data_IF_056432669089
#
_entry.id   IF_056432669089
#
_cell.length_a   1.000
_cell.length_b   1.000
_cell.length_c   1.000
_cell.angle_alpha   90.00
_cell.angle_beta   90.00
_cell.angle_gamma   90.00
#
_symmetry.space_group_name_H-M   'P 1'
#
loop_
_entity.id
_entity.type
_entity.pdbx_description
1 polymer ?
#
# COMPACT_ATOMS: atom_id res chain seq x y z
N UNK A 1 1.46 -42.15 5.46
CA UNK A 1 0.49 -42.48 6.63
C UNK A 1 1.34 -42.02 7.62
N UNK A 2 2.40 -41.15 7.54
CA UNK A 2 3.05 -40.24 8.27
C UNK A 2 2.55 -38.74 8.90
N UNK A 3 2.41 -37.95 10.15
CA UNK A 3 2.31 -36.86 10.67
C UNK A 3 3.16 -35.50 10.29
N UNK A 4 3.13 -35.22 9.31
CA UNK A 4 3.55 -33.45 9.54
C UNK A 4 3.06 -32.31 10.31
N UNK A 5 3.98 -32.30 11.21
CA UNK A 5 3.55 -30.56 11.96
C UNK A 5 4.08 -29.40 11.44
N UNK A 6 3.15 -28.69 11.46
CA UNK A 6 3.28 -27.15 10.66
C UNK A 6 3.71 -26.51 11.46
N UNK A 7 4.57 -25.82 11.91
CA UNK A 7 4.99 -24.68 12.40
C UNK A 7 4.57 -23.30 11.84
N UNK A 8 3.74 -22.09 11.98
CA UNK A 8 3.44 -21.32 10.57
C UNK A 8 2.90 -21.79 9.59
N UNK A 9 1.44 -21.41 9.13
CA UNK A 9 0.58 -21.70 8.42
C UNK A 9 0.67 -20.44 7.21
N UNK A 10 1.91 -19.56 7.50
CA UNK A 10 1.70 -18.37 6.57
C UNK A 10 2.03 -19.09 4.79
N UNK A 11 2.76 -18.02 3.32
CA UNK A 11 2.58 -18.40 2.71
C UNK A 11 3.43 -19.40 2.23
N UNK A 12 4.86 -19.72 2.89
CA UNK A 12 5.53 -20.85 2.42
C UNK A 12 5.12 -21.84 3.34
N UNK A 13 4.26 -22.46 4.93
CA UNK A 13 3.85 -23.51 5.28
C UNK A 13 2.58 -23.77 4.78
N UNK A 14 1.40 -22.84 3.87
CA UNK A 14 0.58 -23.50 3.40
C UNK A 14 1.35 -24.33 2.06
N UNK A 15 2.37 -23.57 1.61
CA UNK A 15 2.38 -24.12 0.32
C UNK A 15 3.55 -25.45 0.49
N UNK A 16 4.39 -26.01 1.23
CA UNK A 16 4.31 -26.84 1.82
C UNK A 16 3.63 -27.86 2.43
N UNK A 17 2.46 -27.90 3.39
CA UNK A 17 1.25 -28.18 3.35
C UNK A 17 0.42 -28.89 2.23
N UNK A 18 0.55 -28.29 0.87
CA UNK A 18 -0.03 -28.31 -0.04
C UNK A 18 0.89 -30.01 -0.97
N UNK A 19 1.92 -29.50 -0.77
CA UNK A 19 2.91 -30.16 -1.49
C UNK A 19 2.82 -32.16 -0.73
N UNK A 20 3.13 -31.51 0.82
CA UNK A 20 3.02 -32.69 1.81
C UNK A 20 1.51 -33.61 1.52
N UNK A 21 0.47 -33.35 1.37
CA UNK A 21 -1.03 -33.68 1.03
C UNK A 21 -1.01 -34.37 0.03
N UNK A 22 -0.14 -34.03 -1.06
CA UNK A 22 -0.25 -35.04 -2.51
C UNK A 22 0.84 -36.18 -2.00
N UNK A 23 1.81 -36.45 -1.05
CA UNK A 23 2.41 -37.38 -0.52
C UNK A 23 1.93 -38.07 0.39
N UNK A 24 0.11 -37.85 0.41
CA UNK A 24 -0.41 -38.82 1.40
C UNK A 24 -0.54 -38.63 2.82
N UNK A 25 0.67 -37.61 3.53
CA UNK A 25 0.67 -37.08 4.84
C UNK A 25 -0.52 -36.53 5.60
N UNK A 26 -0.63 -37.00 6.89
CA UNK A 26 -1.60 -36.18 7.81
C UNK A 26 -1.10 -34.85 8.29
N UNK A 27 -1.77 -33.96 7.83
CA UNK A 27 -1.29 -32.41 8.00
C UNK A 27 -2.01 -31.81 9.32
N UNK A 28 -1.12 -31.73 10.31
CA UNK A 28 -1.36 -30.60 11.74
C UNK A 28 -0.70 -29.37 11.88
N UNK A 29 -1.60 -28.18 11.91
CA UNK A 29 -0.93 -26.76 11.90
C UNK A 29 -0.73 -26.14 13.08
N UNK A 30 0.19 -25.49 13.85
CA UNK A 30 -0.22 -24.62 14.87
C UNK A 30 0.33 -23.27 14.42
N UNK A 31 -0.90 -22.55 14.25
CA UNK A 31 -0.50 -20.63 14.02
C UNK A 31 -1.60 -19.59 14.84
N UNK A 32 -1.24 -18.87 15.45
CA UNK A 32 -2.06 -18.48 16.69
C UNK A 32 -2.74 -17.35 15.90
N UNK A 33 -2.54 -17.05 14.58
CA UNK A 33 -3.26 -15.72 13.28
C UNK A 33 -4.30 -16.47 12.47
N UNK A 34 -4.15 -17.93 12.33
CA UNK A 34 -5.09 -18.77 10.97
C UNK A 34 -6.51 -19.20 11.78
N UNK A 35 -7.50 -18.78 11.26
CA UNK A 35 -8.92 -19.29 11.63
C UNK A 35 -8.82 -20.85 11.51
N UNK A 36 -9.97 -21.49 12.02
CA UNK A 36 -9.92 -23.14 11.97
C UNK A 36 -10.47 -22.76 10.42
N UNK A 37 -11.47 -22.24 10.14
CA UNK A 37 -11.93 -22.50 8.82
C UNK A 37 -11.05 -22.02 7.31
N UNK A 38 -10.26 -21.45 7.11
CA UNK A 38 -8.66 -21.48 6.82
C UNK A 38 -8.24 -22.81 6.84
N UNK A 39 -7.91 -22.80 7.69
CA UNK A 39 -7.28 -24.65 8.10
C UNK A 39 -8.01 -25.94 7.36
N UNK A 40 -9.23 -25.64 7.47
CA UNK A 40 -9.58 -26.72 7.00
C UNK A 40 -9.87 -26.94 5.30
N UNK A 41 -9.91 -25.22 5.01
CA UNK A 41 -10.05 -25.12 3.54
C UNK A 41 -8.84 -25.49 2.99
N UNK A 42 -7.96 -25.74 3.60
CA UNK A 42 -6.60 -26.35 3.00
C UNK A 42 -6.19 -27.86 3.41
N UNK A 43 -6.97 -28.47 3.98
CA UNK A 43 -7.53 -30.34 4.25
C UNK A 43 -6.42 -29.98 5.52
N UNK A 44 -5.50 -28.68 6.53
CA UNK A 44 -5.19 -28.94 7.56
C UNK A 44 -5.90 -29.07 8.74
N UNK A 45 -5.68 -29.61 10.11
CA UNK A 45 -6.03 -29.99 11.53
C UNK A 45 -4.83 -28.68 12.31
N UNK A 46 -5.94 -27.90 12.50
CA UNK A 46 -4.91 -26.81 13.43
C UNK A 46 -5.03 -27.08 14.90
N UNK A 47 -4.23 -27.41 15.42
CA UNK A 47 -3.83 -27.66 16.85
C UNK A 47 -3.61 -26.18 17.56
N UNK A 48 -4.41 -26.61 19.36
CA UNK A 48 -4.68 -25.21 20.07
C UNK A 48 -3.31 -25.13 20.07
N UNK A 49 -2.34 -25.72 20.58
CA UNK A 49 -0.79 -24.99 21.13
C UNK A 49 0.29 -25.97 20.51
N UNK A 50 1.35 -25.13 20.64
CA UNK A 50 2.74 -26.05 19.54
C UNK A 50 3.11 -27.77 20.54
N UNK A 51 2.21 -27.52 21.89
CA UNK A 51 2.58 -28.95 22.47
C UNK A 51 1.75 -30.04 21.84
N UNK A 52 0.54 -29.69 21.96
CA UNK A 52 -0.05 -30.13 21.00
C UNK A 52 -0.03 -30.84 19.31
N UNK A 53 0.78 -30.01 18.98
CA UNK A 53 1.52 -30.67 17.78
C UNK A 53 2.62 -31.18 17.38
N UNK A 54 3.38 -30.78 18.54
CA UNK A 54 4.71 -31.84 18.41
C UNK A 54 4.68 -33.06 19.13
N UNK A 55 3.98 -33.26 20.30
CA UNK A 55 3.53 -34.99 20.80
C UNK A 55 2.60 -35.86 19.69
N UNK A 56 1.95 -35.39 18.12
CA UNK A 56 1.86 -36.01 17.64
C UNK A 56 2.27 -35.99 15.97
N UNK A 57 3.33 -35.40 15.64
CA UNK A 57 4.14 -35.23 14.53
C UNK A 57 5.03 -36.39 14.50
N UNK A 58 5.50 -36.55 13.65
CA UNK A 58 6.75 -37.90 12.87
C UNK A 58 7.39 -36.93 11.93
N UNK A 59 7.33 -35.87 11.78
CA UNK A 59 7.42 -34.71 11.24
C UNK A 59 7.64 -33.42 11.91
N UNK A 60 8.11 -32.56 12.31
CA UNK A 60 7.92 -31.10 12.38
C UNK A 60 8.86 -30.49 10.85
N UNK A 61 7.87 -29.31 11.12
CA UNK A 61 8.79 -27.92 9.63
C UNK A 61 8.50 -27.14 10.17
N UNK A 62 9.29 -26.11 10.18
CA UNK A 62 9.26 -24.56 11.03
C UNK A 62 9.12 -23.50 9.78
N UNK A 63 7.73 -22.55 9.92
CA UNK A 63 7.86 -21.58 8.83
C UNK A 63 7.19 -20.31 9.47
N UNK A 64 8.22 -20.05 10.54
CA UNK A 64 7.94 -18.43 11.25
C UNK A 64 8.84 -17.47 10.85
N UNK A 65 8.56 -15.76 10.89
CA UNK A 65 10.11 -15.36 11.19
C UNK A 65 10.71 -15.47 12.71
N UNK A 66 11.83 -14.64 12.42
CA UNK A 66 12.07 -14.92 14.03
C UNK A 66 11.49 -12.98 14.59
N UNK A 67 11.14 -13.52 15.87
CA UNK A 67 10.72 -12.25 16.50
C UNK A 67 11.17 -12.70 17.76
N UNK A 68 10.91 -11.58 18.37
CA UNK A 68 11.22 -11.73 20.21
C UNK A 68 10.25 -12.82 21.02
N UNK A 69 9.09 -13.03 20.19
CA UNK A 69 7.93 -14.52 20.65
C UNK A 69 8.43 -15.74 20.02
N UNK A 70 9.63 -15.38 19.21
CA UNK A 70 9.77 -17.07 18.39
C UNK A 70 11.12 -17.46 18.63
N UNK A 71 11.67 -16.61 19.34
CA UNK A 71 13.29 -17.15 19.33
C UNK A 71 13.47 -17.71 20.56
N UNK A 72 13.92 -19.28 20.13
CA UNK A 72 14.00 -20.03 21.22
C UNK A 72 12.42 -20.91 21.58
N UNK A 73 11.51 -20.74 20.67
CA UNK A 73 10.28 -21.01 21.04
C UNK A 73 10.41 -23.06 20.78
N UNK A 74 10.95 -23.00 20.19
CA UNK A 74 11.52 -24.81 20.38
C UNK A 74 12.92 -24.88 21.32
N UNK A 75 13.13 -25.27 22.04
CA UNK A 75 13.72 -25.61 23.13
C UNK A 75 14.17 -27.06 23.72
N UNK A 76 14.52 -27.80 24.93
CA UNK A 76 14.76 -28.82 25.41
C UNK A 76 13.24 -29.40 25.39
N UNK A 77 12.39 -28.67 26.10
CA UNK A 77 10.70 -28.92 26.88
C UNK A 77 10.11 -29.58 25.81
N UNK A 78 10.63 -28.79 24.44
CA UNK A 78 9.90 -28.94 23.00
C UNK A 78 10.11 -29.78 22.41
N UNK A 79 10.96 -30.50 22.17
CA UNK A 79 12.08 -30.99 21.57
C UNK A 79 11.82 -32.74 22.59
N UNK A 80 11.69 -32.70 24.09
CA UNK A 80 11.42 -33.16 24.58
C UNK A 80 9.67 -33.83 24.25
N UNK A 81 9.04 -32.91 23.97
CA UNK A 81 7.37 -33.69 23.51
C UNK A 81 7.27 -34.01 22.35
N UNK A 82 8.46 -34.08 21.73
CA UNK A 82 8.29 -34.64 20.35
C UNK A 82 8.23 -35.98 20.44
N UNK A 83 7.56 -36.62 19.27
CA UNK A 83 7.43 -38.52 19.36
C UNK A 83 8.79 -38.66 19.34
N UNK A 84 9.59 -39.70 20.03
CA UNK A 84 10.58 -40.42 19.86
C UNK A 84 11.37 -41.30 18.41
N UNK A 85 12.57 -40.99 18.11
CA UNK A 85 12.72 -40.87 16.52
C UNK A 85 11.95 -40.01 15.72
N UNK A 86 11.58 -38.74 15.68
CA UNK A 86 10.42 -37.66 15.05
C UNK A 86 11.72 -36.75 14.86
N UNK A 87 11.29 -36.11 13.18
CA UNK A 87 12.57 -35.63 12.63
C UNK A 87 11.78 -33.96 12.67
N UNK A 88 13.02 -33.10 12.44
CA UNK A 88 12.62 -31.87 12.27
C UNK A 88 13.58 -31.36 11.06
N UNK A 89 12.60 -30.06 10.56
CA UNK A 89 12.99 -29.32 9.36
C UNK A 89 13.71 -27.80 9.91
N UNK A 90 14.35 -26.94 9.69
CA UNK A 90 14.34 -25.98 9.76
C UNK A 90 14.97 -24.69 8.58
N UNK A 91 14.06 -24.79 7.77
CA UNK A 91 14.21 -23.93 6.25
C UNK A 91 13.96 -22.41 6.95
N UNK A 92 13.07 -22.31 7.82
CA UNK A 92 12.78 -20.38 8.17
C UNK A 92 13.67 -19.49 8.69
N UNK A 93 13.89 -19.41 9.61
CA UNK A 93 15.09 -18.60 10.40
C UNK A 93 15.98 -19.44 11.37
N UNK A 94 16.98 -18.75 11.31
CA UNK A 94 17.85 -19.59 12.84
C UNK A 94 17.65 -18.95 14.22
N UNK A 95 17.93 -19.52 15.23
CA UNK A 95 17.33 -18.84 16.53
C UNK A 95 15.78 -19.40 17.11
N UNK A 96 15.08 -19.81 15.83
CA UNK A 96 14.15 -20.09 16.49
C UNK A 96 14.09 -21.43 17.20
N UNK A 97 15.19 -22.85 16.88
CA UNK A 97 15.57 -23.72 17.49
C UNK A 97 16.28 -23.22 18.62
N UNK A 98 16.43 -24.07 19.43
CA UNK A 98 17.61 -23.74 20.47
C UNK A 98 18.90 -25.34 19.68
N UNK A 99 19.26 -24.70 19.27
CA UNK A 99 20.49 -25.52 18.27
C UNK A 99 21.66 -26.82 19.34
N UNK A 100 21.82 -25.95 20.49
CA UNK A 100 22.67 -26.74 21.41
C UNK A 100 21.35 -27.87 22.17
N UNK A 101 20.04 -27.61 22.08
CA UNK A 101 19.02 -29.09 22.96
C UNK A 101 19.03 -29.85 21.64
N UNK A 102 18.58 -29.02 20.82
CA UNK A 102 18.85 -30.15 19.99
C UNK A 102 19.63 -30.65 19.08
N UNK A 103 20.91 -30.52 19.21
CA UNK A 103 22.31 -31.77 19.20
C UNK A 103 22.40 -32.30 20.22
N UNK A 104 21.69 -32.56 21.81
CA UNK A 104 21.60 -33.46 22.15
C UNK A 104 20.43 -33.85 22.27
N UNK A 105 19.33 -33.38 22.13
CA UNK A 105 18.00 -34.22 21.72
C UNK A 105 19.03 -35.55 20.72
N UNK A 106 19.74 -35.12 19.28
CA UNK A 106 20.02 -35.76 17.93
C UNK A 106 20.96 -37.41 18.60
N UNK A 107 22.07 -36.33 19.63
CA UNK A 107 23.04 -37.17 20.20
C UNK A 107 22.45 -38.35 21.48
N UNK A 108 21.94 -37.82 21.86
CA UNK A 108 21.05 -39.00 22.76
C UNK A 108 20.09 -40.17 21.79
N UNK A 109 19.65 -39.78 20.98
CA UNK A 109 18.77 -40.93 19.77
C UNK A 109 17.52 -40.32 20.06
N UNK A 110 17.00 -38.98 20.71
CA UNK A 110 15.75 -38.78 20.93
C UNK A 110 15.04 -38.16 19.78
N UNK A 111 15.53 -37.66 18.74
CA UNK A 111 14.96 -37.47 17.70
C UNK A 111 16.14 -38.42 16.57
N UNK A 112 14.98 -38.64 15.45
CA UNK A 112 15.23 -39.44 14.42
C UNK A 112 16.44 -38.82 13.26
N UNK A 113 16.37 -37.71 13.53
CA UNK A 113 17.27 -36.53 12.77
C UNK A 113 16.71 -35.54 12.42
N UNK A 114 17.39 -34.18 12.50
CA UNK A 114 17.21 -32.47 11.71
C UNK A 114 17.49 -32.39 10.19
N UNK A 115 17.21 -31.71 9.98
CA UNK A 115 17.66 -30.66 8.59
C UNK A 115 17.29 -29.39 9.11
N UNK A 116 19.11 -28.18 8.72
CA UNK A 116 18.43 -27.12 8.61
C UNK A 116 19.64 -26.76 7.74
N UNK A 117 18.58 -25.00 7.54
CA UNK A 117 19.39 -24.55 6.59
C UNK A 117 20.11 -23.06 6.64
N UNK A 118 19.30 -23.17 7.73
CA UNK A 118 19.49 -21.51 8.88
C UNK A 118 20.04 -22.04 9.93
N UNK A 119 20.81 -21.20 10.40
CA UNK A 119 21.60 -20.87 12.08
C UNK A 119 21.53 -19.62 12.99
N UNK A 120 21.75 -19.89 13.83
CA UNK A 120 21.42 -18.33 15.02
C UNK A 120 22.05 -17.27 14.48
N UNK A 121 23.73 -17.98 14.51
CA UNK A 121 25.06 -17.15 13.77
C UNK A 121 25.20 -17.13 12.46
N UNK A 122 25.36 -16.69 11.16
CA UNK A 122 25.73 -16.78 10.03
C UNK A 122 26.43 -16.31 9.55
N UNK A 123 27.61 -16.02 8.97
CA UNK A 123 27.68 -17.45 8.53
C UNK A 123 28.74 -17.92 9.62
N UNK A 124 28.23 -19.35 9.43
CA UNK A 124 28.82 -20.52 10.56
C UNK A 124 29.52 -21.47 9.52
N UNK A 125 30.97 -21.81 10.10
CA UNK A 125 31.78 -22.53 9.53
C UNK A 125 31.96 -24.21 10.85
N UNK A 126 31.39 -24.06 11.81
CA UNK A 126 32.02 -24.84 12.97
C UNK A 126 30.62 -24.76 13.56
N UNK A 127 29.83 -25.89 13.86
CA UNK A 127 28.68 -26.58 14.71
C UNK A 127 28.56 -27.99 15.44
N UNK A 128 28.34 -28.12 16.24
CA UNK A 128 28.46 -29.08 16.79
C UNK A 128 27.35 -30.45 16.38
N UNK A 129 26.14 -29.97 15.16
CA UNK A 129 25.64 -30.58 14.55
C UNK A 129 26.36 -30.71 13.49
N UNK A 130 27.28 -30.43 12.99
CA UNK A 130 27.76 -30.87 11.90
C UNK A 130 28.63 -32.19 11.54
N UNK A 131 29.12 -32.48 13.05
CA UNK A 131 29.38 -33.81 13.08
C UNK A 131 28.54 -34.64 13.35
N UNK A 132 27.37 -34.75 13.53
CA UNK A 132 26.18 -35.82 13.78
C UNK A 132 25.69 -36.56 12.76
N UNK A 133 25.55 -37.73 12.43
CA UNK A 133 25.15 -38.67 11.35
C UNK A 133 24.14 -38.62 10.86
N UNK A 134 23.05 -37.77 11.90
CA UNK A 134 21.62 -37.73 11.84
C UNK A 134 20.88 -36.73 11.19
N UNK A 135 22.30 -35.52 10.99
CA UNK A 135 21.66 -33.94 10.79
C UNK A 135 22.01 -34.16 8.91
N UNK A 136 21.16 -33.18 8.08
CA UNK A 136 21.42 -32.59 7.12
C UNK A 136 21.77 -30.99 6.75
N UNK A 137 22.66 -30.38 6.82
CA UNK A 137 23.02 -29.01 7.37
C UNK A 137 22.98 -28.49 5.51
N UNK A 138 22.89 -27.24 5.28
CA UNK A 138 22.83 -26.64 4.14
C UNK A 138 23.05 -24.91 3.78
N UNK A 139 23.90 -24.18 3.53
CA UNK A 139 24.50 -22.69 4.45
C UNK A 139 23.65 -21.61 3.65
N UNK A 140 22.25 -21.45 3.76
CA UNK A 140 21.06 -20.83 3.85
C UNK A 140 20.75 -20.71 2.13
N UNK A 141 20.62 -21.74 1.42
CA UNK A 141 20.23 -21.96 0.14
C UNK A 141 18.78 -22.31 -0.28
N UNK A 142 18.15 -21.74 0.67
CA UNK A 142 16.69 -22.04 0.37
C UNK A 142 16.23 -20.87 -0.15
N UNK A 143 16.39 -19.64 -1.02
CA UNK A 143 16.38 -18.77 -2.18
C UNK A 143 17.99 -18.34 -3.12
N UNK A 144 18.59 -19.51 -2.86
CA UNK A 144 19.75 -19.23 -4.11
C UNK A 144 19.79 -20.53 -4.88
N UNK A 145 18.29 -20.87 -5.91
CA UNK A 145 18.73 -21.23 -6.76
C UNK A 145 18.67 -20.22 -8.09
N UNK A 146 18.86 -20.53 -9.55
CA UNK A 146 18.98 -19.58 -10.34
C UNK A 146 17.79 -18.63 -10.84
N UNK A 147 16.82 -19.84 -11.09
CA UNK A 147 15.45 -18.68 -10.81
C UNK A 147 14.89 -18.30 -9.90
N UNK A 148 14.97 -18.32 -8.52
CA UNK A 148 14.74 -17.44 -7.20
C UNK A 148 15.85 -16.01 -7.88
N UNK A 149 17.02 -16.04 -8.35
CA UNK A 149 17.52 -15.10 -8.05
C UNK A 149 17.54 -14.16 -9.15
N UNK A 150 17.32 -14.80 -10.58
CA UNK A 150 16.61 -13.92 -11.71
C UNK A 150 15.32 -13.22 -11.48
N UNK A 151 14.65 -14.02 -10.71
CA UNK A 151 13.09 -13.75 -10.82
C UNK A 151 12.97 -12.25 -9.84
N UNK A 152 14.27 -12.56 -8.65
CA UNK A 152 14.40 -11.24 -7.51
C UNK A 152 15.12 -10.31 -7.97
N UNK A 153 16.45 -10.75 -9.47
CA UNK A 153 17.25 -9.50 -9.72
C UNK A 153 15.82 -8.72 -11.27
N UNK A 154 15.02 -9.12 -11.90
CA UNK A 154 14.63 -8.54 -12.56
C UNK A 154 13.47 -7.71 -11.74
N UNK A 155 12.53 -8.52 -10.68
CA UNK A 155 11.97 -7.55 -9.88
C UNK A 155 12.39 -6.42 -9.20
N UNK A 156 13.67 -6.16 -8.29
CA UNK A 156 13.91 -5.03 -8.24
C UNK A 156 14.51 -4.24 -9.17
N UNK A 157 15.26 -4.29 -10.08
CA UNK A 157 15.25 -3.69 -11.27
C UNK A 157 14.20 -2.84 -11.68
N UNK A 158 13.07 -3.57 -11.82
CA UNK A 158 11.45 -3.12 -12.08
C UNK A 158 11.35 -2.03 -10.58
N UNK A 159 11.55 -2.61 -9.61
CA UNK A 159 11.46 -0.98 -8.45
C UNK A 159 12.41 0.12 -7.94
N UNK A 160 13.26 -0.23 -8.56
CA UNK A 160 14.65 0.81 -8.66
C UNK A 160 14.20 2.00 -10.17
N UNK A 161 13.47 1.21 -11.01
CA UNK A 161 13.28 2.01 -12.02
C UNK A 161 11.98 3.12 -11.66
N UNK A 162 10.96 2.19 -11.06
CA UNK A 162 9.72 2.74 -10.51
C UNK A 162 10.13 4.02 -9.46
N UNK A 163 11.03 3.69 -8.66
CA UNK A 163 11.69 4.66 -7.21
C UNK A 163 12.16 5.83 -8.31
N UNK A 164 13.05 5.65 -9.46
CA UNK A 164 13.81 6.94 -10.13
C UNK A 164 12.55 7.57 -10.63
N UNK A 165 11.46 7.14 -10.69
CA UNK A 165 10.51 7.87 -11.62
C UNK A 165 9.65 8.60 -10.57
N UNK A 166 9.81 8.15 -9.50
CA UNK A 166 8.90 8.73 -8.44
C UNK A 166 7.67 8.10 -8.29
N UNK A 167 7.43 6.93 -9.06
CA UNK A 167 6.35 6.45 -8.93
C UNK A 167 6.03 5.41 -7.59
N UNK A 168 4.69 4.98 -7.50
CA UNK A 168 4.67 4.18 -6.09
C UNK A 168 5.62 2.62 -6.40
N UNK A 169 6.18 2.64 -5.73
CA UNK A 169 7.33 1.27 -5.12
C UNK A 169 6.36 -0.06 -4.12
N UNK A 170 5.88 -1.40 -4.82
CA UNK A 170 4.90 -1.84 -4.14
C UNK A 170 5.73 -2.73 -3.32
N UNK A 171 6.93 -2.85 -3.01
CA UNK A 171 7.94 -3.63 -1.96
C UNK A 171 8.61 -2.70 -1.05
N UNK A 172 8.47 -1.47 -1.33
CA UNK A 172 9.38 -0.61 -0.64
C UNK A 172 8.98 -0.62 1.14
N UNK A 173 9.97 -1.26 2.15
CA UNK A 173 10.44 -1.70 3.28
C UNK A 173 10.07 0.11 4.10
N UNK A 174 9.96 0.82 3.65
CA UNK A 174 9.87 1.83 4.30
C UNK A 174 8.45 3.22 3.91
N UNK A 175 7.99 2.29 2.82
CA UNK A 175 6.48 3.37 2.71
C UNK A 175 5.55 2.20 3.75
N UNK A 176 4.91 2.85 4.80
CA UNK A 176 3.68 2.16 5.55
C UNK A 176 2.60 1.76 4.97
N UNK A 177 2.40 1.47 3.26
CA UNK A 177 0.96 1.39 2.92
C UNK A 177 1.11 -0.34 2.59
N UNK A 178 0.03 -1.54 3.30
CA UNK A 178 0.18 -2.82 3.09
C UNK A 178 -0.08 -2.50 1.49
N UNK A 179 0.16 -3.88 0.88
CA UNK A 179 0.01 -4.61 -0.47
C UNK A 179 -1.36 -3.63 -1.31
N UNK A 180 -0.77 -3.23 -2.36
CA UNK A 180 -1.99 -2.05 -3.22
C UNK A 180 -2.13 -3.00 -4.08
N UNK A 181 -4.00 -3.33 -3.68
CA UNK A 181 -4.85 -4.13 -4.44
C UNK A 181 -5.37 -3.47 -5.69
N UNK A 182 -5.47 -4.31 -6.86
CA UNK A 182 -5.51 -4.24 -7.70
C UNK A 182 -6.98 -2.96 -7.90
N UNK A 183 -8.10 -3.34 -6.75
CA UNK A 183 -9.48 -2.33 -6.62
C UNK A 183 -8.49 -0.95 -6.37
N UNK A 184 -7.21 -0.87 -5.87
CA UNK A 184 -6.76 0.55 -5.10
C UNK A 184 -5.83 1.35 -6.21
N UNK A 185 -5.42 0.33 -6.92
CA UNK A 185 -3.95 0.92 -8.45
C UNK A 185 -4.75 2.05 -8.99
N UNK A 186 -6.23 2.09 -9.84
CA UNK A 186 -6.52 2.90 -10.67
C UNK A 186 -6.51 4.38 -9.88
N UNK A 187 -6.58 3.99 -8.59
CA UNK A 187 -6.63 5.61 -8.13
C UNK A 187 -6.20 6.32 -7.51
N UNK A 188 -4.52 6.04 -7.31
CA UNK A 188 -2.99 6.26 -7.09
C UNK A 188 -2.73 7.29 -8.64
N UNK A 189 -2.66 7.95 -9.45
CA UNK A 189 -2.66 9.16 -10.05
C UNK A 189 -4.07 9.97 -9.91
N UNK A 190 -4.41 9.68 -9.86
CA UNK A 190 -6.19 10.49 -9.63
C UNK A 190 -6.08 11.15 -7.82
N UNK A 191 -5.57 10.36 -6.75
CA UNK A 191 -5.40 10.71 -5.42
C UNK A 191 -4.40 12.05 -5.73
N UNK A 192 -3.14 11.72 -5.99
CA UNK A 192 -2.00 12.23 -6.33
C UNK A 192 -2.27 14.01 -6.77
N UNK A 193 -3.24 13.69 -8.31
CA UNK A 193 -3.41 14.90 -8.73
C UNK A 193 -4.48 15.62 -8.09
N UNK A 194 -5.92 14.97 -7.60
CA UNK A 194 -6.25 16.05 -6.08
C UNK A 194 -5.55 16.59 -5.42
N UNK A 195 -4.70 16.09 -4.67
CA UNK A 195 -3.42 16.68 -3.67
C UNK A 195 -3.02 17.62 -4.44
N UNK A 196 -2.66 17.95 -6.02
CA UNK A 196 -1.85 18.74 -6.56
C UNK A 196 -3.00 20.29 -6.55
N UNK A 197 -4.45 20.06 -6.79
CA UNK A 197 -5.22 20.69 -7.71
C UNK A 197 -5.14 20.93 -6.07
N UNK A 198 -5.73 20.76 -4.86
CA UNK A 198 -6.09 21.26 -3.59
C UNK A 198 -5.14 21.92 -3.18
N UNK A 199 -3.97 22.19 -3.18
CA UNK A 199 -2.59 22.92 -3.15
C UNK A 199 -2.72 24.54 -3.97
N UNK A 200 -2.97 23.99 -5.31
CA UNK A 200 -2.91 25.23 -6.06
C UNK A 200 -4.15 26.10 -5.73
N UNK A 201 -5.68 25.39 -5.56
CA UNK A 201 -6.71 26.33 -5.19
C UNK A 201 -6.47 27.15 -3.39
N UNK A 202 -5.24 26.38 -2.72
CA UNK A 202 -5.52 27.22 -1.61
C UNK A 202 -4.68 28.05 -1.69
N UNK A 203 -5.75 28.97 -0.69
CA UNK A 203 -4.72 30.47 -0.72
C UNK A 203 -4.29 30.98 0.51
N UNK A 204 -3.76 29.98 1.34
CA UNK A 204 -2.71 30.13 2.35
C UNK A 204 -2.40 28.44 2.51
N UNK A 205 -1.10 28.21 3.77
CA UNK A 205 -0.55 27.14 4.36
C UNK A 205 -1.79 26.16 4.51
N UNK A 206 -1.81 25.09 4.22
CA UNK A 206 -2.53 24.21 5.16
C UNK A 206 -2.01 23.65 6.01
N UNK A 207 -3.09 23.91 7.21
CA UNK A 207 -2.68 23.21 8.52
C UNK A 207 -2.90 21.44 8.82
N UNK A 208 -4.39 21.22 7.62
CA UNK A 208 -4.72 19.49 7.95
C UNK A 208 -4.86 19.31 6.73
N UNK A 209 -4.55 18.46 6.27
CA UNK A 209 -5.03 17.51 5.09
C UNK A 209 -6.13 16.05 5.60
N UNK A 210 -7.06 16.03 5.12
CA UNK A 210 -8.52 14.58 5.09
C UNK A 210 -8.34 14.78 4.03
N UNK A 211 -8.27 13.13 3.71
CA UNK A 211 -9.01 12.14 2.67
C UNK A 211 -10.07 11.29 3.10
N UNK A 212 -11.06 11.62 2.11
CA UNK A 212 -12.59 11.14 2.50
C UNK A 212 -12.57 10.24 1.37
N UNK A 213 -12.97 8.33 1.40
CA UNK A 213 -13.06 7.45 0.43
C UNK A 213 -14.45 7.19 0.59
N UNK A 214 -15.37 7.01 -0.52
CA UNK A 214 -16.72 7.00 -0.05
C UNK A 214 -17.28 5.83 -1.25
N UNK A 215 -17.79 4.78 -1.11
CA UNK A 215 -17.96 3.55 -1.67
C UNK A 215 -17.41 2.66 -1.78
N UNK A 216 -17.16 2.16 -3.06
CA UNK A 216 -16.35 0.20 -2.76
C UNK A 216 -14.80 0.21 -2.47
N UNK A 217 -14.44 1.62 -2.58
CA UNK A 217 -12.60 1.88 -2.70
C UNK A 217 -12.52 2.14 -0.97
N UNK A 218 -13.44 2.29 -0.20
CA UNK A 218 -13.70 2.78 1.34
C UNK A 218 -13.38 1.02 1.82
N UNK A 219 -13.62 -0.06 1.17
CA UNK A 219 -13.87 -0.88 1.67
C UNK A 219 -12.09 -2.09 1.55
N UNK A 220 -11.51 -1.24 1.09
CA UNK A 220 -9.79 -1.58 0.56
C UNK A 220 -9.22 -0.85 1.41
N UNK A 221 -7.30 -1.26 1.90
CA UNK A 221 -6.82 -0.87 2.42
C UNK A 221 -5.98 0.65 1.57
N UNK A 222 -6.58 1.76 1.94
CA UNK A 222 -6.81 3.26 1.10
C UNK A 222 -5.33 4.08 2.14
N UNK A 223 -4.48 3.52 2.39
CA UNK A 223 -3.82 4.14 3.20
C UNK A 223 -2.37 4.98 2.20
N UNK A 224 -2.22 4.07 0.95
CA UNK A 224 -1.67 4.26 -0.02
C UNK A 224 -1.75 5.25 -0.60
N UNK A 225 -3.10 5.71 -1.13
CA UNK A 225 -4.35 6.76 -1.66
C UNK A 225 -4.18 8.10 -0.89
N UNK A 226 -4.10 7.71 0.29
CA UNK A 226 -3.54 9.11 1.01
C UNK A 226 -2.48 9.74 0.87
N UNK A 227 -0.74 8.36 0.90
CA UNK A 227 0.10 8.89 0.61
C UNK A 227 0.30 9.63 -0.38
N UNK A 228 -0.53 8.91 -1.70
CA UNK A 228 -0.50 9.62 -3.34
C UNK A 228 -0.87 11.35 -3.25
N UNK A 229 -2.20 11.48 -2.15
CA UNK A 229 -2.64 12.70 -1.93
C UNK A 229 -2.18 13.47 -1.32
N UNK A 230 -1.23 13.22 0.29
CA UNK A 230 0.17 14.28 0.58
C UNK A 230 1.45 14.27 -0.68
N UNK A 231 1.50 13.34 -0.95
CA UNK A 231 2.70 13.78 -1.83
C UNK A 231 2.28 15.04 -2.77
N UNK A 232 0.90 14.64 -4.08
CA UNK A 232 0.67 15.32 -4.75
C UNK A 232 0.61 16.50 -3.97
N UNK A 233 -0.02 17.15 -3.00
CA UNK A 233 -0.76 18.35 -2.34
C UNK A 233 0.84 18.70 -1.95
N UNK A 234 2.04 18.75 -1.52
CA UNK A 234 3.89 18.77 -1.40
C UNK A 234 4.01 19.11 -2.68
N UNK A 235 3.95 18.32 -3.56
CA UNK A 235 4.72 18.49 -4.80
C UNK A 235 4.43 20.30 -5.56
N UNK A 236 5.72 20.91 -5.61
CA UNK A 236 5.49 22.40 -6.21
C UNK A 236 5.44 23.17 -4.93
N UNK A 237 5.47 22.58 -3.91
CA UNK A 237 5.42 23.51 -2.63
C UNK A 237 6.57 23.27 -2.02
N UNK A 238 7.60 22.05 -1.82
CA UNK A 238 9.17 22.31 -1.43
C UNK A 238 9.67 21.69 -2.51
N UNK A 239 10.81 22.59 -2.56
CA UNK A 239 12.30 22.21 -3.34
C UNK A 239 12.71 20.93 -3.63
N UNK A 240 12.62 20.38 -2.91
CA UNK A 240 12.96 18.63 -2.78
C UNK A 240 12.04 17.88 -3.46
N UNK A 241 12.47 16.96 -3.90
CA UNK A 241 11.82 16.21 -5.20
C UNK A 241 10.74 15.33 -3.64
N UNK A 242 9.76 15.10 -3.77
CA UNK A 242 8.60 14.73 -3.04
C UNK A 242 8.21 13.07 -3.52
N UNK A 243 8.27 11.98 -2.64
CA UNK A 243 8.09 10.66 -2.67
C UNK A 243 7.07 10.26 -1.38
N UNK A 244 6.40 8.85 -2.47
CA UNK A 244 5.73 8.40 -1.48
C UNK A 244 6.45 8.03 -0.07
N UNK A 245 7.86 7.34 0.15
CA UNK A 245 8.81 7.26 1.47
C UNK A 245 8.93 8.71 2.14
N UNK A 246 9.34 9.82 1.57
CA UNK A 246 9.26 11.23 2.19
C UNK A 246 8.24 12.11 2.79
N UNK A 247 7.46 11.63 1.49
CA UNK A 247 6.09 12.73 1.66
C UNK A 247 4.96 12.76 3.43
N UNK A 248 5.27 11.25 4.11
CA UNK A 248 5.00 11.63 5.18
C UNK A 248 5.99 12.38 6.68
N UNK A 249 7.27 12.75 6.44
CA UNK A 249 8.21 13.33 6.86
C UNK A 249 8.06 14.36 6.69
N UNK A 250 8.15 15.20 5.62
CA UNK A 250 7.65 16.47 5.10
C UNK A 250 6.71 17.18 5.62
N UNK A 251 5.53 16.12 5.67
CA UNK A 251 4.72 16.95 6.13
C UNK A 251 4.68 16.95 7.55
N UNK A 252 4.83 15.85 7.95
CA UNK A 252 4.83 16.42 10.21
C UNK A 252 6.22 17.61 10.07
N UNK A 253 7.47 17.30 9.16
CA UNK A 253 8.24 18.75 9.28
C UNK A 253 7.50 20.06 9.54
N UNK A 254 6.29 20.08 8.49
CA UNK A 254 5.72 21.66 8.06
C UNK A 254 4.26 21.40 9.04
N UNK A 255 4.06 20.72 10.10
CA UNK A 255 3.01 20.55 10.98
C UNK A 255 1.57 20.43 10.13
N UNK A 256 1.62 19.85 9.18
CA UNK A 256 0.44 19.03 7.85
C UNK A 256 -0.05 17.91 9.14
N UNK A 257 -1.22 18.25 9.34
CA UNK A 257 -2.17 17.20 9.92
C UNK A 257 -2.74 16.61 9.27
N UNK A 258 -2.31 15.22 9.03
CA UNK A 258 -3.07 14.48 7.71
C UNK A 258 -4.17 13.20 8.33
N UNK A 259 -5.23 12.64 7.81
CA UNK A 259 -5.81 12.64 8.19
C UNK A 259 -6.96 11.51 7.37
N UNK A 260 -7.63 10.24 7.54
CA UNK A 260 -8.59 9.61 6.31
C UNK A 260 -9.94 9.08 7.40
N UNK A 261 -10.73 9.24 6.47
CA UNK A 261 -12.27 9.08 6.60
C UNK A 261 -12.55 8.55 5.72
N UNK A 262 -13.68 6.81 6.02
CA UNK A 262 -13.99 5.90 4.92
C UNK A 262 -15.59 5.72 4.88
N UNK A 263 -15.97 5.97 4.23
CA UNK A 263 -17.83 5.84 4.12
C UNK A 263 -18.14 4.61 2.99
N UNK A 264 -18.39 3.60 3.61
CA UNK A 264 -19.17 2.24 2.03
C UNK A 264 -19.98 2.65 1.45
N UNK A 265 -21.33 3.38 1.86
CA UNK A 265 -21.85 3.95 1.42
C UNK A 265 -21.99 5.32 0.50
N UNK A 266 -22.74 5.19 -0.59
CA UNK A 266 -22.44 6.20 -1.58
C UNK A 266 -23.36 6.62 -2.69
N UNK A 267 -24.24 7.44 -2.45
CA UNK A 267 -25.45 8.23 -3.10
C UNK A 267 -25.24 7.66 -4.44
N UNK A 268 -24.23 8.93 -5.04
CA UNK A 268 -24.26 9.18 -6.32
C UNK A 268 -22.77 8.69 -7.07
N UNK A 269 -21.82 7.97 -6.63
CA UNK A 269 -20.59 7.71 -7.33
C UNK A 269 -20.51 5.70 -6.92
N UNK A 270 -20.26 4.91 -7.91
CA UNK A 270 -19.62 4.02 -7.22
C UNK A 270 -18.00 4.40 -6.32
N UNK A 271 -17.53 4.99 -6.40
CA UNK A 271 -15.97 5.40 -5.79
C UNK A 271 -16.12 6.81 -5.76
N UNK A 272 -15.38 7.70 -4.95
CA UNK A 272 -15.23 8.93 -4.35
C UNK A 272 -14.28 9.02 -3.87
N UNK A 273 -13.31 9.89 -4.12
CA UNK A 273 -11.66 10.35 -3.45
C UNK A 273 -12.13 11.95 -3.30
N UNK A 274 -12.71 12.17 -1.88
CA UNK A 274 -11.96 13.63 -1.71
C UNK A 274 -11.13 14.32 -0.60
N UNK A 275 -10.63 14.92 -1.26
CA UNK A 275 -9.16 15.58 -0.70
C UNK A 275 -9.81 16.93 -0.18
N UNK A 276 -9.47 17.42 1.32
CA UNK A 276 -9.38 18.70 2.01
C UNK A 276 -8.75 19.33 2.51
N UNK A 277 -8.99 20.77 2.60
CA UNK A 277 -7.48 21.14 3.40
C UNK A 277 -8.25 22.00 4.34
N UNK A 278 -7.89 22.27 5.68
CA UNK A 278 -8.21 23.43 6.41
C UNK A 278 -7.19 24.50 5.93
N UNK A 279 -6.88 25.50 6.04
CA UNK A 279 -5.79 26.84 5.80
C UNK A 279 -6.56 28.30 6.88
N UNK A 280 -6.26 29.01 6.88
CA UNK A 280 -6.33 29.91 7.81
C UNK A 280 -6.84 30.90 6.94
N UNK A 281 -7.15 30.98 5.32
CA UNK A 281 -8.22 31.66 4.70
C UNK A 281 -9.56 30.98 4.62
N UNK A 282 -9.80 29.81 4.87
CA UNK A 282 -10.98 28.50 4.46
C UNK A 282 -10.64 27.50 4.07
N UNK A 283 -11.50 26.89 4.23
CA UNK A 283 -11.83 25.80 3.81
C UNK A 283 -11.44 24.98 2.15
N UNK A 284 -11.07 23.75 1.19
CA UNK A 284 -11.00 23.95 0.38
C UNK A 284 -11.19 22.59 -0.24
N UNK A 285 -11.68 21.81 -0.83
CA UNK A 285 -11.98 20.73 -0.97
C UNK A 285 -12.41 20.20 -2.70
N UNK A 286 -11.53 19.21 -2.90
CA UNK A 286 -11.16 18.64 -4.59
C UNK A 286 -11.98 17.39 -4.60
N UNK A 287 -12.65 16.81 -5.09
CA UNK A 287 -12.90 15.44 -5.24
C UNK A 287 -13.12 14.86 -6.71
N UNK A 288 -12.98 13.72 -7.18
CA UNK A 288 -12.54 12.95 -8.13
C UNK A 288 -13.26 11.64 -7.84
N UNK A 289 -13.34 10.89 -9.09
CA UNK A 289 -13.82 9.30 -9.07
C UNK A 289 -12.98 8.87 -10.62
N UNK A 290 -13.04 8.00 -10.95
CA UNK A 290 -13.11 6.91 -11.97
C UNK A 290 -14.37 6.72 -12.45
N UNK A 291 -14.28 6.62 -14.53
CA UNK A 291 -15.39 6.41 -14.65
C UNK A 291 -15.30 5.42 -16.19
N UNK A 292 -15.79 4.87 -16.40
CA UNK A 292 -15.72 3.24 -17.24
C UNK A 292 -14.73 2.66 -17.16
N UNK A 293 -14.25 1.47 -18.47
CA UNK A 293 -13.88 0.33 -18.56
C UNK A 293 -12.52 0.88 -18.62
N UNK A 294 -12.08 2.52 -18.48
CA UNK A 294 -10.49 2.95 -18.55
C UNK A 294 -9.92 3.18 -17.85
N UNK A 295 -10.81 3.48 -16.88
CA UNK A 295 -10.61 4.15 -15.18
C UNK A 295 -10.60 5.46 -15.73
N UNK A 296 -10.95 6.17 -16.52
CA UNK A 296 -11.08 7.63 -16.84
C UNK A 296 -11.04 8.95 -15.76
N UNK A 297 -10.24 9.39 -15.62
CA UNK A 297 -10.24 10.50 -13.94
C UNK A 297 -11.46 11.63 -14.26
N UNK A 298 -11.99 11.74 -13.49
CA UNK A 298 -13.00 12.90 -13.63
C UNK A 298 -12.77 13.63 -12.58
N UNK A 299 -12.95 14.95 -12.17
CA UNK A 299 -12.98 15.79 -10.97
C UNK A 299 -14.58 15.30 -11.44
N UNK A 300 -14.96 15.79 -9.83
CA UNK A 300 -16.87 15.91 -10.00
C UNK A 300 -17.29 16.85 -8.79
N UNK A 301 -16.23 17.47 -8.41
CA UNK A 301 -16.21 18.56 -7.08
C UNK A 301 -14.71 19.36 -6.70
N UNK A 302 -15.24 20.19 -6.71
CA UNK A 302 -14.50 21.46 -6.58
C UNK A 302 -14.80 22.80 -5.40
N UNK A 303 -14.35 22.81 -4.57
CA UNK A 303 -15.00 23.66 -3.10
C UNK A 303 -16.32 23.05 -2.91
N UNK A 304 -16.91 23.34 -2.98
CA UNK A 304 -18.56 23.29 -3.02
C UNK A 304 -19.27 22.85 -3.40
N UNK A 305 -18.71 23.24 -4.81
CA UNK A 305 -19.57 23.10 -6.42
C UNK A 305 -19.58 21.38 -6.51
N UNK A 306 -20.61 20.89 -7.29
CA UNK A 306 -20.46 19.84 -8.00
C UNK A 306 -20.14 20.20 -9.52
N UNK A 307 -19.27 19.18 -10.54
CA UNK A 307 -18.67 19.83 -11.71
C UNK A 307 -18.65 18.00 -12.49
N UNK A 308 -18.15 18.11 -13.51
CA UNK A 308 -17.83 16.48 -14.13
C UNK A 308 -17.01 17.55 -15.49
N UNK A 309 -15.53 17.27 -14.93
CA UNK A 309 -14.53 17.74 -16.32
C UNK A 309 -13.02 16.49 -16.37
N UNK A 310 -12.74 16.25 -16.98
CA UNK A 310 -11.73 15.30 -17.06
C UNK A 310 -10.75 16.74 -16.62
N UNK A 311 -9.73 16.13 -15.90
CA UNK A 311 -8.33 16.95 -15.62
C UNK A 311 -7.48 16.70 -16.85
N UNK A 312 -6.77 17.71 -16.85
CA UNK A 312 -5.73 18.77 -17.37
C UNK A 312 -4.52 19.10 -17.09
N UNK A 313 -3.22 18.62 -18.08
CA UNK A 313 -2.03 19.75 -17.82
C UNK A 313 -2.46 20.98 -17.28
N UNK A 314 -3.27 21.91 -18.13
CA UNK A 314 -3.50 23.22 -17.90
C UNK A 314 -4.62 23.16 -17.58
N UNK A 315 -5.05 23.62 -15.99
CA UNK A 315 -6.53 23.78 -15.68
C UNK A 315 -6.70 25.20 -15.24
N UNK A 316 -7.74 26.24 -14.95
CA UNK A 316 -8.06 27.24 -14.33
C UNK A 316 -9.18 27.51 -13.73
N UNK A 317 -9.66 28.25 -12.98
CA UNK A 317 -10.67 27.78 -11.71
C UNK A 317 -10.98 29.29 -11.62
N UNK A 318 -11.83 29.80 -11.97
CA UNK A 318 -12.68 31.08 -11.85
C UNK A 318 -13.78 31.39 -10.61
N UNK A 319 -13.53 31.60 -9.64
CA UNK A 319 -15.12 32.20 -8.58
C UNK A 319 -16.23 33.17 -8.94
N UNK A 320 -16.60 33.49 -9.17
CA UNK A 320 -17.54 34.99 -9.43
C UNK A 320 -19.00 34.79 -9.12
N UNK A 321 -19.75 35.97 -9.61
CA UNK A 321 -21.10 36.16 -9.35
C UNK A 321 -21.86 35.61 -10.82
N UNK A 322 -22.77 34.75 -10.37
CA UNK A 322 -23.36 33.70 -11.42
C UNK A 322 -24.48 35.14 -12.54
N UNK A 323 -24.40 35.57 -13.17
CA UNK A 323 -24.55 36.60 -14.43
C UNK A 323 -24.66 36.11 -15.66
N UNK A 324 -25.70 36.66 -16.48
CA UNK A 324 -25.05 36.62 -18.34
C UNK A 324 -24.27 37.14 -18.87
N UNK A 325 -23.16 36.71 -19.44
CA UNK A 325 -22.18 37.06 -20.59
C UNK A 325 -20.90 36.62 -19.92
N UNK A 326 -20.47 36.41 -18.61
CA UNK A 326 -19.58 35.99 -18.01
C UNK A 326 -19.00 34.86 -18.87
N UNK A 327 -19.46 33.60 -19.17
CA UNK A 327 -18.97 32.61 -20.28
C UNK A 327 -18.78 33.44 -21.69
N UNK A 328 -19.52 34.25 -22.46
CA UNK A 328 -18.58 34.70 -23.59
C UNK A 328 -17.53 36.34 -23.25
N UNK A 329 -17.51 36.78 -22.35
CA UNK A 329 -16.21 37.68 -21.84
C UNK A 329 -15.23 36.77 -21.95
N UNK A 330 -15.17 35.57 -20.68
CA UNK A 330 -13.91 34.86 -20.78
C UNK A 330 -13.43 33.76 -21.76
N UNK A 331 -14.49 33.18 -22.52
CA UNK A 331 -14.38 32.80 -24.26
C UNK A 331 -13.28 33.93 -25.16
N UNK A 332 -14.61 34.93 -25.42
CA UNK A 332 -13.64 36.38 -26.25
C UNK A 332 -12.24 36.56 -25.80
N UNK A 333 -12.16 36.96 -24.58
CA UNK A 333 -10.46 37.11 -23.93
C UNK A 333 -9.64 35.98 -24.50
N UNK A 334 -10.05 35.07 -24.01
CA UNK A 334 -8.98 34.03 -24.43
C UNK A 334 -8.65 33.66 -25.69
N UNK A 335 -9.65 33.41 -26.84
CA UNK A 335 -9.48 34.04 -28.10
C UNK A 335 -8.84 35.01 -28.99
N UNK A 336 -9.31 35.83 -28.21
CA UNK A 336 -8.07 37.36 -28.58
C UNK A 336 -6.69 36.56 -28.03
N UNK A 337 -6.57 36.24 -27.28
CA UNK A 337 -5.06 36.00 -26.74
C UNK A 337 -4.54 34.50 -27.09
N UNK A 338 -5.33 33.87 -28.77
CA UNK A 338 -4.76 32.91 -29.24
C UNK A 338 -5.21 31.36 -28.60
N UNK A 339 -5.45 31.74 -27.06
CA UNK A 339 -5.71 30.46 -26.17
C UNK A 339 -6.62 29.32 -26.54
N UNK A 340 -6.90 28.55 -26.90
CA UNK A 340 -8.33 27.34 -27.28
C UNK A 340 -8.65 26.66 -25.90
N UNK A 341 -10.11 26.60 -25.59
CA UNK A 341 -10.56 26.28 -24.51
C UNK A 341 -10.96 24.82 -24.90
N UNK A 342 -10.06 23.83 -24.51
CA UNK A 342 -10.38 22.19 -24.72
C UNK A 342 -11.66 21.42 -24.05
N UNK A 343 -12.04 22.33 -22.67
CA UNK A 343 -13.48 21.70 -21.92
C UNK A 343 -13.92 23.07 -21.45
N UNK A 344 -15.20 23.30 -21.57
CA UNK A 344 -15.67 24.64 -19.84
C UNK A 344 -16.87 23.59 -19.19
N UNK A 345 -16.58 23.87 -17.79
CA UNK A 345 -18.05 23.55 -16.55
C UNK A 345 -17.86 24.85 -16.04
N UNK A 346 -19.54 25.02 -15.66
CA UNK A 346 -19.77 25.54 -15.01
C UNK A 346 -20.74 24.87 -13.49
N UNK A 347 -20.30 24.91 -12.37
CA UNK A 347 -21.30 24.84 -11.34
C UNK A 347 -21.53 25.66 -10.47
N UNK A 348 -22.80 25.61 -10.44
CA UNK A 348 -23.61 26.51 -9.36
C UNK A 348 -24.46 26.04 -8.39
N UNK A 349 -24.72 26.46 -7.35
CA UNK A 349 -26.14 26.29 -6.06
C UNK A 349 -27.23 27.13 -6.68
N UNK A 350 -27.17 28.37 -6.79
CA UNK A 350 -28.47 29.07 -7.08
C UNK A 350 -27.95 30.39 -8.21
N UNK A 351 -29.39 30.62 -9.23
CA UNK A 351 -28.83 31.38 -9.83
C UNK A 351 -28.29 32.81 -9.30
N UNK A 352 -27.88 33.57 -9.85
CA UNK A 352 -27.67 34.71 -9.41
C UNK A 352 -26.64 34.61 -8.09
N UNK A 353 -26.06 33.57 -7.81
CA UNK A 353 -25.51 33.30 -6.51
C UNK A 353 -23.76 32.83 -6.79
N UNK A 354 -22.81 32.48 -5.82
CA UNK A 354 -21.71 32.46 -6.42
C UNK A 354 -21.61 31.13 -7.35
N UNK A 355 -20.51 31.09 -8.57
CA UNK A 355 -20.65 29.88 -9.23
C UNK A 355 -19.03 29.99 -9.38
N UNK A 356 -18.56 28.27 -10.17
CA UNK A 356 -17.32 28.29 -9.99
C UNK A 356 -17.13 27.86 -11.76
N UNK A 357 -16.15 28.10 -12.38
CA UNK A 357 -16.13 28.04 -14.14
C UNK A 357 -14.88 26.92 -14.15
N UNK A 358 -14.95 25.94 -14.53
CA UNK A 358 -13.64 25.03 -14.26
C UNK A 358 -13.32 25.31 -16.04
N UNK A 359 -11.59 25.37 -16.20
CA UNK A 359 -11.43 25.25 -18.00
C UNK A 359 -10.13 24.20 -17.44
N UNK A 360 -10.28 23.72 -19.08
CA UNK A 360 -9.35 23.31 -19.71
C UNK A 360 -8.63 23.48 -20.61
N UNK A 361 -7.39 24.32 -20.88
CA UNK A 361 -6.83 25.00 -21.95
C UNK A 361 -5.49 24.49 -22.81
N UNK A 362 -5.39 24.51 -23.98
CA UNK A 362 -3.98 23.50 -24.65
C UNK A 362 -2.51 24.48 -24.26
N UNK A 363 -2.73 25.74 -23.50
CA UNK A 363 -1.47 26.20 -23.22
C UNK A 363 -1.71 27.03 -21.66
N UNK A 364 -0.59 27.41 -20.97
CA UNK A 364 -0.94 28.32 -19.55
C UNK A 364 -1.56 29.54 -20.02
N UNK A 365 -2.44 30.33 -19.64
CA UNK A 365 -2.33 31.24 -19.62
C UNK A 365 -1.87 32.68 -19.42
N UNK A 366 -1.56 33.39 -20.02
CA UNK A 366 -0.77 34.52 -19.45
C UNK A 366 -1.23 34.96 -18.43
N UNK A 367 -0.50 35.84 -17.56
CA UNK A 367 -0.59 36.89 -16.29
C UNK A 367 -1.62 38.06 -16.44
N UNK A 368 -1.38 38.37 -17.70
CA UNK A 368 -1.77 39.59 -18.62
C UNK A 368 -3.19 39.64 -18.98
N UNK A 369 -3.30 38.10 -19.00
CA UNK A 369 -4.39 37.45 -20.11
C UNK A 369 -5.55 37.35 -19.10
N UNK A 370 -5.02 36.94 -17.68
CA UNK A 370 -6.01 36.19 -16.23
C UNK A 370 -6.71 37.39 -15.59
N UNK A 371 -5.48 38.66 -15.60
CA UNK A 371 -6.06 39.87 -14.76
C UNK A 371 -6.74 40.66 -15.74
N UNK A 372 -6.87 40.54 -17.15
CA UNK A 372 -7.69 41.11 -18.12
C UNK A 372 -9.44 40.62 -18.21
N UNK A 373 -9.38 38.81 -17.85
CA UNK A 373 -10.09 38.41 -17.58
C UNK A 373 -10.90 38.42 -15.93
N UNK A 374 -9.88 38.86 -15.26
CA UNK A 374 -10.56 38.97 -14.02
C UNK A 374 -11.40 40.66 -14.07
N UNK A 375 -10.89 41.49 -14.31
CA UNK A 375 -11.22 42.80 -14.28
C UNK A 375 -12.88 43.07 -15.01
N UNK A 376 -12.47 42.25 -16.54
CA UNK A 376 -13.54 42.38 -17.16
C UNK A 376 -14.81 42.11 -16.76
N UNK A 377 -14.57 40.85 -16.06
CA UNK A 377 -15.86 39.92 -15.43
C UNK A 377 -16.04 40.00 -14.08
N UNK A 378 -15.22 40.78 -13.27
CA UNK A 378 -15.40 41.20 -11.44
C UNK A 378 -15.10 39.67 -10.98
N UNK A 379 -13.97 38.76 -11.41
CA UNK A 379 -14.13 37.69 -10.72
C UNK A 379 -13.45 37.82 -9.37
N UNK A 380 -14.01 36.55 -8.48
CA UNK A 380 -13.61 36.97 -6.87
C UNK A 380 -12.18 36.58 -6.78
N UNK A 381 -12.24 35.24 -7.71
CA UNK A 381 -10.67 34.32 -7.57
C UNK A 381 -10.36 34.01 -8.81
N UNK A 382 -8.84 33.89 -9.13
CA UNK A 382 -8.61 32.82 -10.61
C UNK A 382 -7.59 32.24 -10.29
N UNK A 383 -7.47 31.14 -10.64
CA UNK A 383 -6.27 30.04 -10.17
C UNK A 383 -6.02 29.36 -11.29
N UNK A 384 -5.25 29.36 -11.80
CA UNK A 384 -4.31 28.32 -13.01
C UNK A 384 -3.25 27.22 -12.75
N UNK A 385 -3.55 26.26 -12.63
CA UNK A 385 -2.65 24.97 -12.62
C UNK A 385 -1.93 24.24 -13.20
#
# INVERSE_FOLDING_TARGET
GKTLGIVGLGRVGTMVAQRALAFGMRLIAYDPYVSRERARELSIELMPDLGALLVQSDFVTIHLPRTAETEGLIGERELGLMKEGARMVNTARGGIVDEAALADALRSGRLGGAALDVFSEEPVTEHALFALPNTVVTPHLGAATREAQDKAGAAIAEMVRLALQGEFVPYAVNVAAAVVTEQVRPFLPLAERLGRILTGLAEAPMRRLSVEYVGRVAEADTRVLTLAAVKGALTGVVHEPVSYVNAPTIARERGLEVSEARSPESQDYVNLVVVRASTEAGDVAVGGTLVGPRNAERLVRVYDFDIDIAPSEHMVFFRYEDRPGVIGAVGTILGEAGINIASMEVGRKEAGGLALMCLTVDSPIPPEVLDRIVEAVGMKSARQL
#
